data_IF_342531817349
#
_entry.id   IF_342531817349
#
_cell.length_a   1.000
_cell.length_b   1.000
_cell.length_c   1.000
_cell.angle_alpha   90.00
_cell.angle_beta   90.00
_cell.angle_gamma   90.00
#
_symmetry.space_group_name_H-M   'P 1'
#
loop_
_entity.id
_entity.type
_entity.pdbx_description
1 polymer ?
#
# COMPACT_ATOMS: atom_id res chain seq x y z
N UNK A 1 10.82 -13.09 2.70
CA UNK A 1 9.85 -11.41 2.40
C UNK A 1 8.26 -11.81 2.74
N UNK A 2 7.72 -11.13 3.14
CA UNK A 2 6.80 -11.21 3.70
C UNK A 2 6.24 -9.58 3.22
N UNK A 3 4.39 -10.15 2.98
CA UNK A 3 3.75 -9.10 2.67
C UNK A 3 1.94 -9.02 3.09
N UNK A 4 1.31 -8.07 3.23
CA UNK A 4 0.11 -7.87 3.78
C UNK A 4 -0.84 -7.82 2.36
N UNK A 5 -1.51 -8.66 2.04
CA UNK A 5 -2.25 -8.32 0.64
C UNK A 5 -4.05 -7.84 1.85
N UNK A 6 -4.24 -7.50 1.21
CA UNK A 6 -5.84 -6.45 1.24
C UNK A 6 -6.41 -6.64 -0.26
N UNK A 7 -7.89 -7.46 0.12
CA UNK A 7 -9.05 -7.66 -1.09
C UNK A 7 -10.13 -6.95 -0.45
N UNK A 8 -10.89 -6.10 -1.48
CA UNK A 8 -11.57 -4.97 -0.98
C UNK A 8 -12.74 -5.79 -2.38
N UNK A 9 -13.61 -5.98 -2.16
CA UNK A 9 -14.82 -6.49 -3.27
C UNK A 9 -15.12 -5.19 -3.81
N UNK A 10 -15.89 -5.24 -5.54
CA UNK A 10 -16.67 -4.27 -5.87
C UNK A 10 -17.29 -4.72 -7.02
N UNK A 11 -18.80 -4.12 -6.85
CA UNK A 11 -19.90 -4.51 -7.02
C UNK A 11 -19.86 -4.37 -8.61
N UNK A 12 -19.00 -3.76 -9.48
CA UNK A 12 -19.03 -3.65 -10.88
C UNK A 12 -17.54 -4.01 -11.44
N UNK A 13 -17.26 -4.38 -12.61
CA UNK A 13 -16.19 -4.76 -13.10
C UNK A 13 -16.18 -2.98 -13.77
N UNK A 14 -16.46 -2.20 -14.46
CA UNK A 14 -16.60 -1.22 -14.89
C UNK A 14 -16.17 -0.13 -13.81
N UNK A 15 -15.60 -0.04 -12.64
CA UNK A 15 -15.44 0.45 -11.15
C UNK A 15 -14.08 -0.11 -11.06
N UNK A 16 -13.52 -1.08 -11.31
CA UNK A 16 -12.24 -1.83 -11.15
C UNK A 16 -11.25 -0.93 -11.80
N UNK A 17 -10.73 -0.58 -12.88
CA UNK A 17 -9.72 0.19 -13.43
C UNK A 17 -9.44 1.28 -13.11
N UNK A 18 -10.70 2.22 -12.35
CA UNK A 18 -10.74 3.68 -12.47
C UNK A 18 -10.23 3.38 -10.64
N UNK A 19 -11.05 2.59 -9.85
CA UNK A 19 -10.11 2.31 -8.80
C UNK A 19 -8.62 2.10 -8.49
N UNK A 20 -8.35 1.04 -9.71
CA UNK A 20 -6.73 0.47 -9.58
C UNK A 20 -5.72 1.61 -9.82
N UNK A 21 -6.63 2.64 -10.92
CA UNK A 21 -5.66 3.90 -11.30
C UNK A 21 -5.43 4.85 -9.75
N UNK A 22 -7.06 5.05 -9.15
CA UNK A 22 -6.82 5.85 -8.08
C UNK A 22 -6.08 5.69 -7.12
N UNK A 23 -5.94 4.17 -6.75
CA UNK A 23 -4.98 3.82 -5.53
C UNK A 23 -3.91 4.18 -5.65
N UNK A 24 -3.34 4.13 -6.94
CA UNK A 24 -1.63 4.23 -7.21
C UNK A 24 -1.38 6.05 -6.65
N UNK A 25 -1.82 6.67 -6.15
CA UNK A 25 -1.63 7.82 -5.85
C UNK A 25 -1.71 7.69 -4.25
N UNK A 26 -2.44 6.81 -3.70
CA UNK A 26 -2.41 6.21 -2.30
C UNK A 26 -1.00 4.89 -2.24
N UNK A 27 -0.63 4.10 -2.98
CA UNK A 27 0.87 3.84 -3.05
C UNK A 27 1.84 4.58 -1.68
N UNK A 28 2.33 5.68 -2.14
CA UNK A 28 3.30 6.13 -1.10
C UNK A 28 2.88 6.41 0.38
N UNK A 29 1.80 6.50 0.66
CA UNK A 29 0.81 6.31 1.89
C UNK A 29 1.20 4.97 2.85
N UNK A 30 0.59 4.40 1.62
CA UNK A 30 0.45 2.75 2.42
C UNK A 30 1.69 1.76 2.35
N UNK A 31 2.76 2.60 1.83
CA UNK A 31 4.05 1.82 1.68
C UNK A 31 4.64 2.30 2.85
N UNK A 32 5.22 3.54 3.21
CA UNK A 32 5.33 4.52 3.75
C UNK A 32 4.91 4.23 5.52
N UNK A 33 3.70 4.06 5.32
CA UNK A 33 2.68 3.68 6.79
C UNK A 33 3.10 2.00 7.33
N UNK A 34 3.03 1.23 6.51
CA UNK A 34 3.42 -0.43 6.54
C UNK A 34 4.57 -0.93 6.24
N UNK A 35 5.94 -0.01 6.00
CA UNK A 35 7.37 -0.22 5.93
C UNK A 35 7.82 -0.77 7.63
N UNK A 36 8.15 -2.08 6.67
CA UNK A 36 8.75 -2.78 8.11
C UNK A 36 10.35 -3.67 8.01
N UNK A 37 10.82 -3.36 6.92
CA UNK A 37 12.09 -4.12 6.38
C UNK A 37 12.81 -3.36 5.78
N UNK A 38 13.25 -2.43 7.21
CA UNK A 38 15.08 -1.64 6.72
C UNK A 38 16.03 -2.41 6.85
N UNK A 39 16.26 -4.04 7.29
CA UNK A 39 17.27 -4.51 7.46
C UNK A 39 17.35 -5.78 5.81
N UNK A 40 18.05 -6.00 5.31
CA UNK A 40 18.53 -7.27 4.14
C UNK A 40 19.81 -7.80 4.55
N UNK A 41 19.94 -9.15 4.75
CA UNK A 41 20.77 -10.08 4.69
C UNK A 41 22.06 -9.79 5.64
N UNK A 42 21.65 -9.20 6.67
CA UNK A 42 22.26 -9.18 8.03
C UNK A 42 22.43 -6.89 8.08
N UNK A 43 22.20 -6.28 7.33
CA UNK A 43 22.67 -5.18 6.77
C UNK A 43 21.34 -4.30 7.06
N UNK A 44 22.17 -2.96 7.30
CA UNK A 44 20.63 -1.99 7.58
C UNK A 44 20.74 -1.21 5.99
N UNK A 45 19.58 -1.48 5.13
CA UNK A 45 20.08 -0.89 3.68
C UNK A 45 19.59 0.25 3.87
N UNK A 46 20.01 1.31 4.60
CA UNK A 46 19.28 2.40 4.09
C UNK A 46 17.84 2.93 4.07
N UNK A 47 17.16 1.57 3.39
CA UNK A 47 15.40 1.60 2.83
C UNK A 47 14.47 1.93 4.14
N UNK A 48 13.38 2.35 4.21
CA UNK A 48 12.15 1.92 4.80
C UNK A 48 11.78 0.59 5.03
N UNK A 49 11.18 0.55 3.58
CA UNK A 49 10.48 -1.18 2.87
C UNK A 49 11.96 -1.25 1.69
N UNK A 50 12.87 -2.07 2.43
CA UNK A 50 13.52 -2.82 1.11
C UNK A 50 12.95 -3.99 0.67
N UNK A 51 11.73 -4.57 0.94
CA UNK A 51 10.50 -5.31 0.17
C UNK A 51 10.08 -4.38 -1.10
N UNK A 52 10.32 -3.39 -0.95
CA UNK A 52 9.73 -3.23 -2.20
C UNK A 52 10.77 -3.09 -3.67
N UNK A 53 11.73 -2.75 -3.01
CA UNK A 53 13.21 -2.90 -3.67
C UNK A 53 13.54 -4.64 -4.33
N UNK A 54 13.59 -5.25 -3.30
CA UNK A 54 13.45 -6.48 -3.89
C UNK A 54 12.78 -7.21 -4.82
N UNK A 55 11.36 -6.51 -4.94
CA UNK A 55 10.61 -7.21 -5.49
C UNK A 55 10.27 -6.42 -7.11
N UNK A 56 11.53 -5.28 -7.25
CA UNK A 56 11.76 -4.60 -8.71
C UNK A 56 12.48 -5.27 -9.17
N UNK A 57 13.13 -6.75 -8.75
CA UNK A 57 14.00 -7.59 -9.58
C UNK A 57 12.77 -8.48 -10.57
N UNK A 58 11.72 -9.10 -10.13
CA UNK A 58 10.72 -9.91 -10.37
C UNK A 58 10.39 -9.36 -11.46
N UNK A 59 10.39 -10.34 -12.99
CA UNK A 59 9.51 -9.86 -13.78
C UNK A 59 7.58 -9.09 -13.71
N UNK A 60 7.37 -8.61 -13.79
CA UNK A 60 5.87 -8.01 -13.85
C UNK A 60 5.83 -7.34 -12.83
N UNK A 61 6.68 -7.22 -11.70
CA UNK A 61 6.49 -6.51 -10.28
C UNK A 61 6.32 -5.27 -10.82
N UNK A 62 5.87 -4.64 -9.76
CA UNK A 62 5.87 -3.19 -9.70
C UNK A 62 4.43 -2.44 -10.27
N UNK A 63 4.39 -1.47 -10.42
CA UNK A 63 3.09 -0.31 -10.52
C UNK A 63 2.07 -0.98 -11.81
N UNK A 64 0.97 -1.58 -11.74
CA UNK A 64 0.00 -1.38 -12.70
C UNK A 64 0.49 -0.59 -14.01
N UNK A 65 0.31 -0.91 -15.03
CA UNK A 65 -0.47 0.52 -16.16
C UNK A 65 -0.77 0.37 -16.39
N UNK A 66 -1.85 1.76 -16.60
CA UNK A 66 -2.93 2.35 -16.34
C UNK A 66 -3.29 1.92 -17.52
N UNK A 67 -5.09 1.42 -17.67
CA UNK A 67 -5.78 0.86 -18.71
C UNK A 67 -7.16 1.74 -18.51
N UNK A 68 -7.64 2.32 -19.41
CA UNK A 68 -8.91 2.91 -19.98
C UNK A 68 -10.30 2.21 -19.86
N UNK A 69 -9.56 1.04 -20.49
CA UNK A 69 -10.98 0.52 -20.59
C UNK A 69 -10.44 -1.49 -20.45
N UNK A 70 -11.56 -2.38 -19.96
CA UNK A 70 -11.31 -3.46 -19.86
C UNK A 70 -10.51 -4.55 -20.50
N UNK A 71 -10.96 -4.12 -21.58
CA UNK A 71 -10.52 -5.02 -23.19
C UNK A 71 -9.03 -4.90 -23.11
N UNK A 72 -8.10 -3.81 -22.74
CA UNK A 72 -6.77 -3.54 -22.97
C UNK A 72 -6.64 -4.10 -21.71
N UNK A 73 -6.79 -4.56 -20.39
CA UNK A 73 -6.69 -5.48 -19.78
C UNK A 73 -6.49 -6.59 -19.69
N UNK A 74 -7.68 -7.26 -20.31
CA UNK A 74 -7.96 -8.54 -20.95
C UNK A 74 -6.65 -8.96 -22.28
N UNK A 75 -6.37 -7.59 -22.86
CA UNK A 75 -5.48 -7.84 -24.10
C UNK A 75 -4.24 -7.93 -23.62
N UNK A 76 -3.86 -7.26 -22.69
CA UNK A 76 -2.56 -7.63 -21.99
C UNK A 76 -2.38 -8.64 -21.27
N UNK A 77 -3.16 -9.32 -20.11
CA UNK A 77 -2.87 -10.16 -19.99
C UNK A 77 -2.92 -11.90 -20.74
N UNK A 78 -3.82 -11.69 -22.11
CA UNK A 78 -3.80 -12.81 -23.00
C UNK A 78 -2.24 -12.73 -23.53
N UNK A 79 -1.84 -11.19 -24.16
CA UNK A 79 -0.23 -10.88 -24.55
C UNK A 79 0.64 -12.05 -23.40
N UNK A 80 0.71 -11.41 -22.42
CA UNK A 80 1.67 -12.22 -21.10
C UNK A 80 1.36 -13.77 -20.89
N UNK A 81 0.33 -14.36 -21.30
CA UNK A 81 0.15 -16.11 -21.55
C UNK A 81 0.74 -16.50 -22.50
N UNK A 82 0.38 -15.66 -23.50
CA UNK A 82 1.03 -16.23 -25.41
C UNK A 82 2.09 -15.92 -25.03
N UNK A 83 2.78 -14.74 -25.22
CA UNK A 83 4.39 -15.35 -24.56
C UNK A 83 4.76 -15.92 -23.99
N UNK A 84 4.41 -16.67 -22.70
CA UNK A 84 5.23 -17.34 -21.84
C UNK A 84 5.33 -16.54 -20.43
N UNK A 85 5.55 -14.84 -20.09
CA UNK A 85 5.69 -14.61 -19.56
C UNK A 85 5.39 -14.62 -18.01
N UNK A 86 4.43 -15.15 -18.13
CA UNK A 86 3.53 -15.91 -16.94
C UNK A 86 2.35 -17.18 -17.58
N UNK A 87 2.64 -18.28 -16.56
CA UNK A 87 1.63 -19.49 -16.64
C UNK A 87 0.04 -19.16 -16.50
N UNK A 88 -0.11 -17.73 -15.50
CA UNK A 88 -1.13 -17.82 -14.78
C UNK A 88 -1.26 -16.10 -14.15
N UNK A 89 -2.62 -15.98 -14.20
CA UNK A 89 -2.66 -14.26 -13.68
C UNK A 89 -2.02 -14.13 -12.45
N UNK A 90 -2.18 -15.37 -11.48
CA UNK A 90 -1.64 -14.73 -10.65
C UNK A 90 -0.03 -14.42 -10.27
N UNK A 91 0.26 -14.69 -11.55
CA UNK A 91 1.95 -14.41 -11.77
C UNK A 91 2.05 -12.80 -12.19
N UNK A 92 1.20 -12.04 -12.42
CA UNK A 92 1.30 -10.64 -12.44
C UNK A 92 1.02 -9.72 -11.55
N UNK A 93 2.90 -9.52 -10.64
CA UNK A 93 3.22 -9.02 -9.46
C UNK A 93 3.11 -8.03 -9.45
N UNK A 94 1.56 -7.58 -9.92
CA UNK A 94 1.53 -5.70 -9.57
C UNK A 94 1.06 -5.42 -8.30
N UNK A 95 1.49 -4.06 -7.97
CA UNK A 95 1.81 -3.82 -6.30
C UNK A 95 -0.41 -3.45 -5.98
N UNK A 96 -0.81 -3.14 -7.01
CA UNK A 96 -2.29 -2.79 -7.29
C UNK A 96 -3.24 -3.81 -7.76
N UNK A 97 -3.86 -4.66 -7.96
CA UNK A 97 -4.75 -5.53 -9.28
C UNK A 97 -5.78 -5.79 -9.05
N UNK A 98 -6.24 -5.45 -10.65
CA UNK A 98 -7.78 -6.51 -10.55
C UNK A 98 -7.17 -8.60 -9.70
N UNK A 99 -8.41 -8.52 -9.29
CA UNK A 99 -8.34 -10.05 -9.26
C UNK A 99 -9.86 -10.73 -9.13
N UNK A 100 -10.39 -10.82 -10.24
CA UNK A 100 -11.38 -11.17 -11.39
C UNK A 100 -11.99 -12.66 -10.39
N UNK A 101 -10.94 -13.62 -9.54
CA UNK A 101 -11.91 -14.42 -9.52
C UNK A 101 -12.31 -14.04 -8.37
N UNK A 102 -11.87 -13.15 -7.44
CA UNK A 102 -13.16 -12.86 -6.14
C UNK A 102 -13.73 -11.95 -5.94
N UNK A 103 -13.76 -11.16 -7.68
CA UNK A 103 -14.48 -9.77 -7.95
C UNK A 103 -14.27 -8.62 -6.54
N UNK A 104 -12.49 -8.58 -6.70
CA UNK A 104 -12.03 -7.37 -5.78
C UNK A 104 -10.86 -6.84 -6.27
N UNK A 105 -10.60 -5.98 -5.80
CA UNK A 105 -9.03 -5.05 -6.09
C UNK A 105 -8.22 -5.32 -4.95
N UNK A 106 -7.08 -5.95 -5.43
CA UNK A 106 -6.04 -6.73 -4.42
C UNK A 106 -4.88 -5.47 -4.59
N UNK A 107 -4.60 -5.08 -3.40
CA UNK A 107 -3.45 -4.26 -2.43
C UNK A 107 -2.81 -5.18 -1.80
N UNK A 108 -1.46 -5.01 -2.75
CA UNK A 108 0.12 -5.73 -2.37
C UNK A 108 1.12 -4.77 -2.28
N UNK A 109 1.16 -3.73 -1.93
CA UNK A 109 2.60 -2.86 -1.73
C UNK A 109 3.03 -2.77 -0.67
N UNK A 110 1.89 -3.21 0.39
CA UNK A 110 1.73 -3.28 1.55
C UNK A 110 3.33 -4.20 2.49
N UNK A 111 3.95 -3.89 3.35
CA UNK A 111 5.22 -4.87 3.78
C UNK A 111 4.19 -5.78 5.08
N UNK A 112 5.32 -6.84 5.48
CA UNK A 112 4.44 -7.11 6.49
C UNK A 112 4.66 -6.59 7.83
N UNK A 113 3.30 -6.67 8.31
CA UNK A 113 2.82 -5.54 9.65
C UNK A 113 3.12 -6.59 10.86
N UNK A 114 3.89 -6.22 12.00
CA UNK A 114 3.73 -6.88 13.13
C UNK A 114 2.66 -7.12 14.25
N UNK A 115 1.87 -6.12 14.31
CA UNK A 115 1.07 -6.15 15.35
C UNK A 115 -0.54 -6.20 14.51
N UNK A 116 -1.46 -6.62 14.89
CA UNK A 116 -3.01 -6.93 14.39
C UNK A 116 -3.37 -5.76 14.50
N UNK A 117 -3.12 -4.18 15.24
CA UNK A 117 -3.52 -3.00 15.41
C UNK A 117 -3.40 -2.56 13.83
N UNK A 118 -2.06 -2.17 13.52
CA UNK A 118 -1.28 -1.85 11.98
C UNK A 118 -1.91 -3.06 11.03
N UNK A 119 -2.43 -3.78 11.24
CA UNK A 119 -3.32 -4.78 10.01
C UNK A 119 -4.69 -4.28 9.80
N UNK A 120 -5.29 -4.13 10.89
CA UNK A 120 -6.53 -3.46 11.13
C UNK A 120 -6.87 -2.35 10.45
N UNK A 121 -5.62 -0.82 10.90
CA UNK A 121 -5.81 0.03 10.83
C UNK A 121 -5.65 0.63 8.87
N UNK A 122 -4.58 -0.30 8.68
CA UNK A 122 -4.12 -0.24 6.69
C UNK A 122 -5.29 -1.25 6.24
N UNK A 123 -6.09 -1.64 6.88
CA UNK A 123 -7.45 -2.50 6.09
C UNK A 123 -8.31 -1.28 6.05
N UNK A 124 -8.56 -1.09 7.35
CA UNK A 124 -9.72 0.34 7.60
C UNK A 124 -9.39 0.88 6.53
N UNK A 125 -7.94 1.96 6.20
CA UNK A 125 -7.86 2.59 5.62
C UNK A 125 -8.03 2.51 3.70
N UNK A 126 -7.79 1.11 3.31
CA UNK A 126 -7.75 0.82 2.44
C UNK A 126 -9.65 0.55 2.07
N UNK A 127 -10.23 0.33 2.48
CA UNK A 127 -11.66 -0.04 2.14
C UNK A 127 -12.05 1.05 2.54
N UNK A 128 -11.80 2.38 3.76
CA UNK A 128 -12.30 3.30 3.15
C UNK A 128 -12.03 4.18 2.13
N UNK A 129 -10.90 4.08 1.13
CA UNK A 129 -10.41 4.83 0.11
C UNK A 129 -11.41 3.96 -0.67
N UNK A 130 -11.52 2.64 -1.24
CA UNK A 130 -12.17 2.10 -1.90
C UNK A 130 -13.57 2.00 -2.11
N UNK A 131 -14.30 2.04 -0.87
CA UNK A 131 -15.51 2.73 -0.80
C UNK A 131 -15.89 3.76 -1.20
N UNK A 132 -15.22 5.40 -1.10
CA UNK A 132 -15.27 6.34 -1.41
C UNK A 132 -15.11 6.48 -2.76
N UNK A 133 -13.99 5.95 -2.99
CA UNK A 133 -14.06 6.07 -4.86
C UNK A 133 -15.08 5.47 -5.41
N UNK A 134 -15.95 4.40 -5.02
CA UNK A 134 -16.83 3.80 -5.38
C UNK A 134 -18.23 4.57 -5.27
N UNK A 135 -18.19 5.38 -4.51
CA UNK A 135 -19.86 6.40 -4.36
C UNK A 135 -18.98 7.27 -5.35
N UNK A 136 -17.85 7.58 -5.29
CA UNK A 136 -17.76 8.71 -6.16
C UNK A 136 -18.03 8.40 -7.63
N UNK A 137 -17.77 7.21 -7.89
CA UNK A 137 -17.87 6.55 -9.23
C UNK A 137 -19.66 6.64 -9.51
N UNK A 138 -20.08 6.38 -8.51
CA UNK A 138 -21.57 5.82 -8.91
C UNK A 138 -22.51 7.39 -8.86
N UNK A 139 -21.39 8.35 -8.37
CA UNK A 139 -22.04 10.35 -8.69
C UNK A 139 -21.94 10.39 -9.71
N UNK A 140 -20.99 9.93 -10.58
CA UNK A 140 -20.79 9.88 -11.79
C UNK A 140 -19.53 11.09 -11.69
N UNK A 141 -18.62 11.07 -10.93
CA UNK A 141 -17.41 11.98 -10.40
C UNK A 141 -16.31 10.75 -11.55
N UNK A 142 -15.38 11.43 -12.04
CA UNK A 142 -13.86 11.17 -12.36
C UNK A 142 -13.13 11.20 -11.26
N UNK A 143 -12.30 10.18 -11.21
CA UNK A 143 -11.25 9.74 -9.98
C UNK A 143 -10.24 10.63 -10.25
N UNK A 144 -9.62 11.26 -9.39
CA UNK A 144 -8.66 12.07 -9.77
C UNK A 144 -7.36 10.96 -9.83
N UNK A 145 -6.01 11.35 -10.75
CA UNK A 145 -4.89 10.49 -10.99
C UNK A 145 -4.00 11.35 -11.09
N UNK A 146 -2.61 11.00 -11.26
CA UNK A 146 -1.52 11.79 -11.63
C UNK A 146 -0.40 11.00 -12.63
N UNK A 147 0.35 11.39 -13.82
CA UNK A 147 1.12 10.53 -14.56
C UNK A 147 2.06 9.72 -14.57
N UNK A 148 2.27 8.45 -14.66
CA UNK A 148 3.09 7.41 -14.09
C UNK A 148 4.54 7.30 -13.76
N UNK A 149 5.33 8.70 -14.00
CA UNK A 149 6.50 8.91 -13.56
C UNK A 149 6.13 9.43 -12.85
N UNK A 150 5.23 9.81 -11.89
CA UNK A 150 4.60 10.45 -10.33
C UNK A 150 4.80 9.54 -9.73
N UNK A 151 3.81 8.66 -10.01
CA UNK A 151 3.71 7.35 -9.37
C UNK A 151 4.99 6.70 -9.10
N UNK A 152 5.79 6.99 -10.14
CA UNK A 152 7.02 5.38 -10.04
C UNK A 152 8.32 6.56 -8.64
N UNK A 153 8.32 7.92 -8.95
CA UNK A 153 9.04 8.70 -8.00
C UNK A 153 8.23 8.39 -6.89
N UNK A 154 6.88 8.55 -6.66
CA UNK A 154 6.81 8.13 -5.25
C UNK A 154 6.89 7.11 -4.53
N UNK A 155 6.83 5.49 -5.33
CA UNK A 155 6.82 4.36 -4.74
C UNK A 155 8.34 4.53 -4.56
N UNK A 156 9.10 4.89 -4.90
CA UNK A 156 10.79 4.96 -4.67
C UNK A 156 11.23 5.69 -3.11
N UNK A 157 10.53 7.17 -3.67
CA UNK A 157 10.60 7.62 -1.89
C UNK A 157 9.47 7.37 -0.97
N UNK A 158 8.87 7.01 -1.09
CA UNK A 158 8.01 6.32 0.20
C UNK A 158 9.15 5.19 0.20
N UNK A 159 9.64 4.43 -0.48
CA UNK A 159 10.72 3.00 0.25
C UNK A 159 11.63 3.46 0.74
N UNK A 160 12.64 4.63 0.49
CA UNK A 160 13.48 5.11 1.02
C UNK A 160 13.48 5.98 2.21
N UNK A 161 12.36 6.64 2.09
CA UNK A 161 12.40 7.45 3.50
C UNK A 161 11.29 7.35 4.13
N UNK A 162 10.14 5.96 3.85
CA UNK A 162 9.56 6.03 4.85
C UNK A 162 8.57 7.19 5.59
N UNK A 163 7.95 7.62 6.72
CA UNK A 163 7.35 8.41 7.24
C UNK A 163 7.78 10.07 6.72
N UNK A 164 9.11 9.94 6.69
CA UNK A 164 9.66 11.92 6.17
C UNK A 164 9.94 11.57 4.35
N UNK A 165 8.71 11.13 4.15
CA UNK A 165 9.03 11.21 2.43
C UNK A 165 7.79 12.50 1.93
N UNK A 166 8.28 13.06 1.23
CA UNK A 166 7.76 14.74 0.24
C UNK A 166 6.78 13.40 -0.60
N UNK A 167 5.43 13.68 -1.13
CA UNK A 167 4.97 12.88 -1.87
C UNK A 167 4.55 13.83 -2.55
N UNK A 168 4.56 13.62 -4.16
CA UNK A 168 3.88 14.45 -5.14
C UNK A 168 2.68 14.00 -5.02
N UNK A 169 1.16 15.40 -4.94
CA UNK A 169 0.06 14.50 -4.59
C UNK A 169 -0.70 14.69 -5.72
N UNK A 170 -0.46 15.60 -6.28
CA UNK A 170 -1.90 15.90 -7.76
C UNK A 170 -0.71 16.05 -9.08
N UNK A 171 -1.67 16.15 -10.23
CA UNK A 171 -1.03 16.03 -11.41
C UNK A 171 -0.47 17.32 -12.03
N UNK A 172 -0.57 18.78 -11.07
CA UNK A 172 0.23 19.64 -11.22
C UNK A 172 1.07 19.80 -10.31
N UNK A 173 2.03 18.57 -9.68
CA UNK A 173 3.58 18.61 -8.85
C UNK A 173 3.26 18.95 -7.89
N UNK A 174 2.62 19.30 -7.08
CA UNK A 174 2.18 20.12 -5.61
C UNK A 174 2.57 18.67 -4.81
N UNK A 175 3.56 19.30 -3.79
CA UNK A 175 4.63 18.57 -2.50
C UNK A 175 3.63 18.98 -1.74
N UNK A 176 3.57 17.20 -0.61
CA UNK A 176 4.10 17.50 0.73
C UNK A 176 4.07 16.28 1.84
N UNK A 177 4.39 16.10 2.96
CA UNK A 177 5.01 15.60 3.69
C UNK A 177 3.69 14.01 3.71
N UNK A 178 4.43 12.97 3.71
CA UNK A 178 3.31 11.86 3.73
C UNK A 178 2.41 12.02 4.46
N UNK A 179 2.79 12.59 6.01
CA UNK A 179 2.14 12.51 7.27
C UNK A 179 1.06 13.54 7.39
N UNK A 180 1.25 14.88 6.59
CA UNK A 180 0.43 15.47 6.24
C UNK A 180 -0.50 15.30 5.65
N UNK A 181 -0.31 14.53 4.47
CA UNK A 181 -1.59 14.03 3.44
C UNK A 181 -2.75 12.93 4.43
N UNK A 182 -1.49 11.83 5.36
CA UNK A 182 -2.15 10.92 5.97
C UNK A 182 -3.28 11.55 6.87
N UNK A 183 -3.02 12.70 7.36
CA UNK A 183 -3.81 13.49 8.42
C UNK A 183 -5.13 14.01 7.87
N UNK A 184 -4.96 14.47 6.59
CA UNK A 184 -6.30 15.25 5.83
C UNK A 184 -6.80 14.14 5.61
N UNK A 185 -6.22 12.39 5.08
CA UNK A 185 -6.68 11.42 4.61
C UNK A 185 -7.94 11.00 5.80
N UNK A 186 -7.24 10.98 6.85
CA UNK A 186 -8.16 10.41 8.10
C UNK A 186 -9.32 11.19 8.27
N UNK A 187 -9.41 12.59 7.98
CA UNK A 187 -10.32 13.17 8.80
C UNK A 187 -11.30 13.26 7.42
N UNK A 188 -10.67 13.39 6.66
CA UNK A 188 -11.57 13.49 5.23
C UNK A 188 -12.76 11.92 5.12
N UNK A 189 -11.93 10.83 5.25
CA UNK A 189 -12.65 8.86 5.44
C UNK A 189 -13.00 9.09 6.80
N UNK A 190 -13.38 9.70 7.66
CA UNK A 190 -13.79 9.67 8.88
C UNK A 190 -15.16 9.12 9.13
N UNK A 191 -15.77 9.89 8.09
CA UNK A 191 -17.51 9.80 7.81
C UNK A 191 -18.01 8.64 7.22
N UNK A 192 -16.67 7.70 6.30
CA UNK A 192 -16.80 6.53 5.70
C UNK A 192 -16.44 5.59 6.00
N UNK A 193 -15.55 5.65 7.00
CA UNK A 193 -14.81 4.94 7.95
C UNK A 193 -16.34 4.71 9.50
N UNK A 194 -16.75 5.23 9.43
CA UNK A 194 -18.39 5.53 10.92
C UNK A 194 -19.51 4.70 10.08
N UNK A 195 -19.71 4.80 8.67
CA UNK A 195 -20.91 3.77 7.95
C UNK A 195 -20.19 2.84 7.78
N UNK A 196 -19.02 2.43 7.26
CA UNK A 196 -18.62 1.43 7.03
C UNK A 196 -18.18 0.40 9.15
N UNK A 197 -17.94 0.94 10.21
CA UNK A 197 -17.80 0.22 11.76
C UNK A 197 -16.58 0.18 11.69
N UNK A 198 -15.49 0.97 10.99
CA UNK A 198 -14.48 1.04 11.45
C UNK A 198 -13.88 2.07 11.79
N UNK A 199 -14.44 3.08 12.02
CA UNK A 199 -13.65 3.91 12.67
C UNK A 199 -12.34 4.25 13.62
N UNK A 200 -12.41 3.57 14.43
CA UNK A 200 -11.35 3.07 15.49
C UNK A 200 -10.36 2.75 14.90
N UNK A 201 -10.21 1.41 14.40
CA UNK A 201 -9.20 0.95 13.17
C UNK A 201 -9.06 2.46 12.00
N UNK A 202 -9.38 3.28 11.40
CA UNK A 202 -8.88 3.99 10.84
C UNK A 202 -8.32 5.26 11.49
N UNK A 203 -9.13 5.67 12.41
CA UNK A 203 -8.17 6.59 13.37
C UNK A 203 -6.99 6.49 14.35
N UNK A 204 -6.88 5.02 14.33
CA UNK A 204 -5.47 4.28 15.06
C UNK A 204 -4.44 4.44 14.63
N UNK A 205 -4.65 4.92 13.16
CA UNK A 205 -3.11 5.48 12.30
C UNK A 205 -2.51 6.43 12.75
N UNK A 206 -3.09 7.35 13.69
CA UNK A 206 -2.75 8.60 14.16
C UNK A 206 -1.53 8.44 14.77
N UNK A 207 -2.52 7.38 16.08
CA UNK A 207 -1.39 6.35 17.50
C UNK A 207 0.02 5.79 17.17
N UNK A 208 -0.41 4.79 15.80
CA UNK A 208 0.77 4.17 15.11
C UNK A 208 1.99 5.43 14.44
N UNK A 209 1.04 6.06 13.90
CA UNK A 209 2.31 7.21 13.77
C UNK A 209 2.95 8.28 14.81
N UNK A 210 2.49 8.26 15.36
CA UNK A 210 2.90 8.75 16.80
C UNK A 210 3.74 7.79 17.77
N UNK A 211 3.52 6.83 17.88
CA UNK A 211 4.30 5.57 18.64
C UNK A 211 5.84 5.41 17.46
N UNK A 212 5.82 5.77 16.33
CA UNK A 212 6.48 5.51 15.17
C UNK A 212 6.06 3.74 14.68
N UNK A 213 6.17 4.37 12.77
CA UNK A 213 5.66 3.05 12.05
C UNK A 213 6.73 1.48 12.32
N UNK A 214 6.44 0.64 11.72
CA UNK A 214 7.24 -0.64 12.08
C UNK A 214 8.76 -0.52 11.93
N UNK A 215 9.46 0.12 10.79
CA UNK A 215 10.77 0.15 10.47
C UNK A 215 11.72 1.44 11.47
N UNK A 216 10.50 2.03 12.18
CA UNK A 216 10.95 2.99 13.04
C UNK A 216 11.53 2.40 13.88
N UNK A 217 10.66 1.85 14.75
CA UNK A 217 10.79 1.33 15.78
C UNK A 217 11.64 0.05 16.02
N UNK A 218 12.20 -0.74 14.75
CA UNK A 218 12.62 -1.68 14.21
C UNK A 218 14.22 -0.90 14.70
N UNK A 219 14.62 0.17 13.74
CA UNK A 219 15.61 0.73 14.01
C UNK A 219 15.98 1.01 15.18
N UNK A 220 15.37 1.64 15.76
CA UNK A 220 15.69 2.20 17.45
C UNK A 220 15.93 0.85 17.97
N UNK A 221 15.46 0.01 18.12
CA UNK A 221 15.51 -1.36 18.65
C UNK A 221 17.38 -1.27 18.04
N UNK A 222 17.41 -1.58 17.04
CA UNK A 222 18.58 -1.82 16.31
C UNK A 222 20.04 -0.56 16.97
N UNK A 223 19.87 0.24 16.63
CA UNK A 223 19.96 1.63 17.34
C UNK A 223 20.43 1.32 18.79
N UNK A 224 19.86 0.97 19.70
CA UNK A 224 20.29 0.96 21.04
C UNK A 224 20.66 -0.48 21.60
N UNK A 225 20.86 -1.67 20.55
CA UNK A 225 20.86 -2.45 21.23
C UNK A 225 22.59 -3.26 19.88
N UNK A 226 22.71 -3.00 18.78
CA UNK A 226 23.62 -3.51 17.66
C UNK A 226 23.02 -4.58 17.15
N UNK A 227 21.86 -5.21 18.07
CA UNK A 227 21.47 -6.92 17.52
C UNK A 227 20.00 -6.83 16.63
N UNK A 228 20.09 -7.79 15.44
CA UNK A 228 19.16 -7.95 14.75
C UNK A 228 18.46 -9.36 15.58
N UNK A 229 19.21 -9.78 16.26
CA UNK A 229 18.18 -10.82 17.10
C UNK A 229 17.25 -9.93 17.83
N UNK A 230 17.83 -8.99 18.60
CA UNK A 230 16.93 -8.06 19.72
C UNK A 230 15.89 -7.16 18.53
N UNK A 231 16.05 -6.83 17.64
CA UNK A 231 14.97 -6.68 16.62
C UNK A 231 13.80 -7.71 16.08
N UNK A 232 14.49 -8.69 15.60
CA UNK A 232 13.58 -9.65 15.67
C UNK A 232 12.48 -10.38 16.90
N UNK A 233 13.38 -9.62 17.99
CA UNK A 233 12.39 -10.59 19.41
C UNK A 233 11.68 -9.44 19.81
N UNK A 234 11.22 -8.39 19.27
CA UNK A 234 10.98 -6.92 19.23
C UNK A 234 9.68 -7.54 18.56
N UNK A 235 9.70 -7.74 17.28
CA UNK A 235 8.85 -8.32 16.11
C UNK A 235 8.22 -9.39 16.71
N UNK A 236 8.59 -10.41 17.83
CA UNK A 236 7.74 -11.59 17.93
C UNK A 236 7.20 -11.04 19.15
N UNK A 237 7.56 -10.09 19.94
CA UNK A 237 6.37 -9.45 21.42
C UNK A 237 5.77 -8.41 20.48
N UNK A 238 5.91 -8.26 19.86
CA UNK A 238 4.41 -7.32 18.61
C UNK A 238 3.49 -7.66 18.79
N UNK A 239 3.60 -8.76 17.83
CA UNK A 239 2.90 -9.96 17.81
C UNK A 239 1.84 -10.64 18.49
N UNK A 240 2.71 -10.94 19.72
CA UNK A 240 2.06 -12.32 20.63
C UNK A 240 1.20 -11.18 21.36
N UNK A 241 1.65 -9.62 21.72
CA UNK A 241 1.37 -8.60 22.66
C UNK A 241 -0.42 -7.74 21.73
N UNK A 242 -0.46 -8.71 20.60
CA UNK A 242 -1.38 -7.83 19.73
C UNK A 242 -2.90 -8.78 19.75
N UNK A 243 -2.25 -9.97 20.93
CA UNK A 243 -3.87 -11.03 20.74
C UNK A 243 -3.88 -11.18 22.42
N UNK A 244 -3.61 -10.12 23.56
CA UNK A 244 -3.74 -9.98 24.93
C UNK A 244 -4.23 -8.92 25.00
#
# INVERSE_FOLDING_TARGET
>A
IFGVHIHVGIDSRDKVLPIVNALLAYVPHLQALSASSPFWGGTDTGYASNRAMMFQQLPTAGLPFQFDEWADYEKYVDDMLTTGIIDNINEIRWDIRPAPHWGTVEVRVCDGLPTLEEILAITAFIQCLVDDMSERLDAGETLPTMPDWFHNENKWRAARYGMDAIIIENAEADERLVTECLADEIERLSPVAERLGCAEELHSITSIIERGVPYQRLQKVFGATGSLTEVTRSLISDLRNSYS
#
